data_IF_177527397793
#
_entry.id   IF_177527397793
#
_cell.length_a   1.000
_cell.length_b   1.000
_cell.length_c   1.000
_cell.angle_alpha   90.00
_cell.angle_beta   90.00
_cell.angle_gamma   90.00
#
_symmetry.space_group_name_H-M   'P 1'
#
loop_
_entity.id
_entity.type
_entity.pdbx_description
1 polymer ?
#
# COMPACT_ATOMS: atom_id res chain seq x y z
N UNK A 1 3.32 -27.16 -15.55
CA UNK A 1 3.81 -25.90 -15.06
C UNK A 1 4.08 -25.11 -13.56
N UNK A 2 4.96 -25.29 -13.11
CA UNK A 2 5.37 -25.52 -11.92
C UNK A 2 5.28 -24.41 -11.05
N UNK A 3 5.58 -22.98 -11.91
CA UNK A 3 5.65 -21.87 -11.11
C UNK A 3 4.92 -20.89 -12.10
N UNK A 4 4.23 -20.17 -11.55
CA UNK A 4 2.72 -19.83 -11.63
C UNK A 4 3.34 -18.24 -12.00
N UNK A 5 3.00 -17.62 -13.12
CA UNK A 5 3.65 -16.61 -13.62
C UNK A 5 2.93 -15.15 -12.83
N UNK A 6 3.70 -14.25 -12.64
CA UNK A 6 2.93 -12.76 -12.08
C UNK A 6 2.56 -12.40 -13.60
N UNK A 7 0.81 -12.37 -13.61
CA UNK A 7 0.00 -11.99 -14.82
C UNK A 7 -1.45 -11.73 -13.73
N UNK A 8 -1.76 -9.96 -14.23
CA UNK A 8 -3.15 -9.67 -14.02
C UNK A 8 -3.93 -9.35 -14.71
N UNK A 9 -4.02 -9.76 -16.40
CA UNK A 9 -4.70 -9.65 -16.90
C UNK A 9 -5.96 -10.17 -16.90
N UNK A 10 -7.22 -8.95 -16.67
CA UNK A 10 -8.53 -9.23 -16.44
C UNK A 10 -8.62 -8.48 -15.07
N UNK A 11 -7.78 -8.43 -14.36
CA UNK A 11 -7.91 -7.62 -13.32
C UNK A 11 -8.22 -6.16 -13.23
N UNK A 12 -8.21 -5.81 -11.98
CA UNK A 12 -8.84 -4.29 -11.49
C UNK A 12 -8.43 -3.90 -10.46
N UNK A 13 -6.95 -3.38 -10.35
CA UNK A 13 -6.61 -3.02 -9.15
C UNK A 13 -6.67 -1.43 -8.78
N UNK A 14 -7.48 -1.00 -7.54
CA UNK A 14 -7.06 0.29 -6.97
C UNK A 14 -6.13 0.53 -5.89
N UNK A 15 -5.18 1.85 -6.24
CA UNK A 15 -4.03 2.30 -5.50
C UNK A 15 -4.31 3.48 -4.89
N UNK A 16 -4.21 3.75 -3.69
CA UNK A 16 -4.58 4.67 -2.94
C UNK A 16 -3.01 5.46 -2.80
N UNK A 17 -2.68 6.95 -2.61
CA UNK A 17 -1.60 7.42 -2.76
C UNK A 17 -0.72 7.10 -4.07
N UNK A 18 -1.35 7.09 -5.56
CA UNK A 18 -0.65 6.93 -6.45
C UNK A 18 -0.41 7.66 -6.99
N UNK A 19 -0.19 8.99 -6.74
CA UNK A 19 0.66 10.54 -7.60
C UNK A 19 2.00 10.57 -7.86
N UNK A 20 2.92 9.89 -6.34
CA UNK A 20 4.26 9.92 -6.06
C UNK A 20 4.47 8.63 -4.93
N UNK A 21 5.68 8.33 -5.51
CA UNK A 21 6.72 7.70 -4.71
C UNK A 21 6.26 5.88 -4.85
N UNK A 22 6.10 5.54 -3.72
CA UNK A 22 5.71 3.83 -3.70
C UNK A 22 4.58 3.61 -4.55
N UNK A 23 3.39 4.44 -3.88
CA UNK A 23 2.21 4.38 -4.51
C UNK A 23 2.06 4.32 -6.49
N UNK A 24 2.79 5.55 -6.72
CA UNK A 24 3.21 5.63 -8.41
C UNK A 24 3.67 4.54 -8.86
N UNK A 25 4.61 3.72 -7.98
CA UNK A 25 5.89 2.67 -8.71
C UNK A 25 4.49 1.81 -8.55
N UNK A 26 3.90 1.06 -7.82
CA UNK A 26 2.78 -0.04 -7.17
C UNK A 26 1.99 -0.04 -8.81
N UNK A 27 1.62 1.38 -9.25
CA UNK A 27 0.40 1.74 -9.74
C UNK A 27 0.82 0.97 -11.32
N UNK A 28 1.98 1.75 -11.68
CA UNK A 28 2.84 1.25 -13.09
C UNK A 28 3.31 0.12 -12.97
N UNK A 29 3.65 -0.89 -11.80
CA UNK A 29 4.16 -2.33 -11.74
C UNK A 29 2.59 -3.61 -11.85
N UNK A 30 1.92 -2.27 -11.49
CA UNK A 30 0.27 -3.50 -11.50
C UNK A 30 0.10 -3.80 -13.07
N UNK A 31 0.11 -2.49 -13.68
CA UNK A 31 -0.10 -2.28 -15.10
C UNK A 31 0.73 -2.63 -16.04
N UNK A 32 1.84 -2.67 -15.81
CA UNK A 32 3.18 -3.68 -16.82
C UNK A 32 2.19 -5.07 -16.46
N UNK A 33 1.60 -5.59 -15.13
CA UNK A 33 1.63 -7.01 -15.18
C UNK A 33 0.33 -7.09 -15.87
N UNK A 34 -0.62 -6.14 -16.26
CA UNK A 34 -1.76 -6.30 -17.17
C UNK A 34 -2.83 -6.04 -16.44
N UNK A 35 -2.84 -5.41 -15.24
CA UNK A 35 -3.72 -4.61 -14.44
C UNK A 35 -4.24 -3.62 -15.51
N UNK A 36 -6.09 -3.38 -14.94
CA UNK A 36 -6.20 -1.92 -15.04
C UNK A 36 -6.38 -1.43 -13.86
N UNK A 37 -6.60 -0.02 -14.35
CA UNK A 37 -5.89 0.69 -12.35
C UNK A 37 -7.32 0.98 -12.45
N UNK A 38 -7.75 1.85 -11.07
CA UNK A 38 -8.02 3.32 -10.78
C UNK A 38 -7.40 3.50 -9.35
N UNK A 39 -6.95 4.89 -9.82
CA UNK A 39 -5.54 5.60 -9.18
C UNK A 39 -6.28 6.55 -8.52
N UNK A 40 -6.08 6.49 -6.96
CA UNK A 40 -6.29 7.84 -6.52
C UNK A 40 -5.55 8.47 -5.56
N UNK A 41 -5.25 10.33 -5.36
CA UNK A 41 -4.54 10.46 -4.68
C UNK A 41 -5.43 12.29 -4.45
N UNK A 42 -4.63 13.14 -3.79
CA UNK A 42 -5.29 14.79 -3.93
C UNK A 42 -5.03 15.61 -4.82
N UNK A 43 -4.00 15.12 -5.79
CA UNK A 43 -3.24 15.80 -7.05
C UNK A 43 -3.86 15.35 -8.35
N UNK A 44 -4.61 16.09 -9.35
CA UNK A 44 -4.96 15.75 -10.47
C UNK A 44 -4.15 15.49 -11.42
N UNK A 45 -3.35 16.98 -10.97
CA UNK A 45 -1.71 16.74 -12.07
C UNK A 45 -0.98 15.51 -12.19
N UNK A 46 -0.53 14.85 -10.71
CA UNK A 46 0.40 14.36 -10.54
C UNK A 46 -0.49 12.26 -10.94
N UNK A 47 -1.61 12.08 -10.98
CA UNK A 47 -2.51 11.39 -11.24
C UNK A 47 -2.33 11.52 -13.15
N UNK A 48 -3.14 12.72 -13.53
CA UNK A 48 -2.63 12.29 -15.20
C UNK A 48 -1.04 12.11 -15.48
N UNK A 49 -0.45 12.09 -14.90
CA UNK A 49 1.53 11.84 -15.00
C UNK A 49 1.33 10.27 -15.02
N UNK A 50 0.99 9.71 -14.19
CA UNK A 50 0.75 8.24 -13.74
C UNK A 50 -0.21 7.70 -14.42
N UNK A 51 -1.32 8.03 -15.29
CA UNK A 51 -2.24 7.62 -16.01
C UNK A 51 -1.40 7.46 -17.54
N UNK A 52 -0.75 8.94 -18.10
CA UNK A 52 -0.01 8.53 -19.19
C UNK A 52 0.48 7.61 -19.42
N UNK A 53 1.53 6.92 -18.33
CA UNK A 53 2.37 5.87 -18.11
C UNK A 53 1.77 4.83 -17.94
N UNK A 54 0.73 4.11 -17.64
CA UNK A 54 -0.24 3.46 -17.14
C UNK A 54 -0.57 3.06 -18.80
N UNK A 55 -0.80 3.88 -19.20
CA UNK A 55 -1.89 3.80 -20.39
C UNK A 55 -0.83 3.32 -21.98
N UNK A 56 0.52 3.11 -21.41
CA UNK A 56 1.57 2.96 -22.30
C UNK A 56 1.66 1.25 -22.28
N UNK A 57 1.45 0.63 -21.12
CA UNK A 57 1.04 -0.79 -21.29
C UNK A 57 -0.22 -1.39 -21.66
N UNK A 58 -1.11 -0.64 -22.14
CA UNK A 58 -2.78 -0.73 -23.02
C UNK A 58 -3.56 -1.10 -21.63
N UNK A 59 -2.95 -0.77 -20.13
CA UNK A 59 -4.05 -0.88 -19.19
C UNK A 59 -5.21 0.15 -19.63
N UNK A 60 -6.24 0.18 -19.35
CA UNK A 60 -7.32 0.71 -18.45
C UNK A 60 -6.66 1.71 -17.08
N UNK A 61 -6.96 3.33 -17.10
CA UNK A 61 -6.40 3.81 -15.87
C UNK A 61 -7.73 4.61 -15.68
N UNK A 62 -8.78 5.18 -14.81
CA UNK A 62 -9.70 6.15 -14.15
C UNK A 62 -8.71 6.66 -12.68
N UNK A 63 -8.43 8.04 -12.80
CA UNK A 63 -8.22 8.63 -11.66
C UNK A 63 -8.98 9.62 -11.31
N UNK A 64 -9.00 9.80 -9.51
CA UNK A 64 -9.71 10.11 -8.70
C UNK A 64 -8.79 11.28 -7.89
N UNK A 65 -8.90 12.62 -7.86
CA UNK A 65 -8.56 13.94 -7.07
C UNK A 65 -9.18 13.67 -6.05
N UNK A 66 -8.71 13.14 -5.03
CA UNK A 66 -9.57 12.63 -3.75
C UNK A 66 -8.69 12.51 -2.30
N UNK A 67 -9.05 13.03 -1.56
CA UNK A 67 -8.64 12.87 0.05
C UNK A 67 -8.99 11.00 0.43
N UNK A 68 -8.43 10.50 0.55
CA UNK A 68 -8.70 8.66 1.39
C UNK A 68 -9.48 9.03 2.41
N UNK A 69 -9.67 10.49 3.19
CA UNK A 69 -9.98 10.84 4.66
C UNK A 69 -11.86 11.18 4.44
N UNK A 70 -12.05 11.66 3.47
CA UNK A 70 -13.17 11.95 2.71
C UNK A 70 -13.91 10.70 2.39
N UNK A 71 -14.68 9.96 3.42
CA UNK A 71 -15.14 8.57 3.24
C UNK A 71 -16.71 8.53 2.27
N UNK A 72 -17.55 9.73 2.30
CA UNK A 72 -18.48 10.13 1.23
C UNK A 72 -18.03 9.99 -0.15
N UNK A 73 -16.83 10.86 -0.47
CA UNK A 73 -16.06 10.66 -1.69
C UNK A 73 -15.69 9.41 -1.88
N UNK A 74 -15.47 8.79 -1.36
CA UNK A 74 -14.46 7.14 -1.43
C UNK A 74 -15.62 6.53 -1.52
N UNK A 75 -16.47 6.38 -0.88
CA UNK A 75 -18.00 5.21 -1.06
C UNK A 75 -18.16 5.97 -2.39
N UNK A 76 -18.36 6.69 -2.98
CA UNK A 76 -19.24 7.56 -4.08
C UNK A 76 -17.72 6.68 -5.24
N UNK A 77 -16.59 7.19 -5.22
CA UNK A 77 -15.72 6.58 -5.95
C UNK A 77 -15.91 5.06 -6.35
N UNK A 78 -16.08 4.45 -5.36
CA UNK A 78 -15.74 2.49 -4.83
C UNK A 78 -17.01 2.45 -5.72
N UNK A 79 -18.33 2.57 -5.37
CA UNK A 79 -19.82 2.57 -5.65
C UNK A 79 -19.92 2.13 -7.35
N UNK A 80 -19.32 3.72 -8.05
CA UNK A 80 -19.48 3.60 -9.25
C UNK A 80 -18.26 2.73 -10.21
N UNK A 81 -17.34 2.27 -9.49
CA UNK A 81 -16.48 1.15 -10.23
C UNK A 81 -17.28 -0.35 -10.33
N UNK A 82 -17.27 -0.79 -11.92
CA UNK A 82 -18.01 -2.36 -12.07
C UNK A 82 -17.19 -3.40 -11.79
N UNK A 83 -15.96 -3.76 -10.92
CA UNK A 83 -15.06 -4.46 -10.55
C UNK A 83 -13.72 -3.60 -10.00
N UNK A 84 -13.49 -4.47 -8.86
CA UNK A 84 -12.41 -4.17 -7.75
C UNK A 84 -12.09 -5.88 -7.67
N UNK A 85 -10.96 -5.93 -7.95
CA UNK A 85 -9.84 -7.21 -7.62
C UNK A 85 -8.58 -7.24 -6.20
N UNK A 86 -8.16 -6.18 -6.84
CA UNK A 86 -7.09 -5.22 -5.79
C UNK A 86 -6.75 -4.37 -5.37
N UNK A 87 -6.95 -4.46 -4.57
CA UNK A 87 -6.52 -3.18 -3.35
C UNK A 87 -5.13 -2.86 -2.89
N UNK A 88 -4.47 -1.66 -3.36
CA UNK A 88 -3.52 -1.65 -2.15
C UNK A 88 -3.85 -0.05 -1.24
N UNK A 89 -3.16 -0.31 -0.39
CA UNK A 89 -3.90 0.66 0.88
C UNK A 89 -2.59 1.33 0.88
N UNK A 90 -2.27 2.21 0.22
CA UNK A 90 -0.67 3.14 0.43
C UNK A 90 -1.02 4.52 0.70
N UNK A 91 -1.83 5.31 0.73
CA UNK A 91 -1.89 6.41 1.05
C UNK A 91 -1.64 6.30 2.59
N UNK A 92 -0.83 7.36 2.94
CA UNK A 92 -0.26 7.53 4.70
C UNK A 92 1.07 8.95 4.89
N UNK A 93 1.14 8.91 5.71
CA UNK A 93 2.23 9.80 6.15
C UNK A 93 2.57 9.87 7.30
N UNK A 94 3.59 10.75 7.78
CA UNK A 94 4.93 10.34 9.19
C UNK A 94 5.07 11.51 9.77
N UNK A 95 4.63 11.73 10.49
CA UNK A 95 5.28 13.32 11.36
C UNK A 95 5.64 12.66 12.86
N UNK A 96 7.15 12.95 12.48
CA UNK A 96 8.32 12.99 13.59
C UNK A 96 7.81 13.50 14.77
N UNK A 97 7.35 13.22 15.41
CA UNK A 97 7.11 14.19 16.91
C UNK A 97 8.00 13.36 18.40
N UNK A 98 8.74 13.85 19.30
CA UNK A 98 9.43 13.37 20.69
C UNK A 98 8.06 12.79 21.10
N UNK A 99 8.01 12.14 22.01
CA UNK A 99 6.47 11.09 22.82
C UNK A 99 5.97 12.37 23.64
N UNK A 100 6.61 12.81 24.48
CA UNK A 100 6.43 13.88 25.37
C UNK A 100 5.86 15.77 24.44
N UNK A 101 6.25 15.24 23.44
CA UNK A 101 5.68 16.56 22.56
C UNK A 101 5.31 16.49 21.27
N UNK A 102 4.34 15.44 21.66
CA UNK A 102 2.89 14.65 20.13
C UNK A 102 2.30 15.78 20.33
N UNK A 103 1.83 16.83 19.32
CA UNK A 103 0.16 17.26 19.16
C UNK A 103 -0.63 16.88 18.61
N UNK A 104 -1.65 16.78 19.47
CA UNK A 104 -3.04 16.18 19.53
C UNK A 104 -3.38 16.01 18.29
N UNK A 105 -3.59 17.27 17.71
CA UNK A 105 -4.00 17.15 15.87
C UNK A 105 -3.49 16.42 15.05
N UNK A 106 -1.83 16.33 15.19
CA UNK A 106 -1.30 15.30 14.12
C UNK A 106 -1.23 14.22 14.83
N UNK A 107 -1.78 13.48 16.01
CA UNK A 107 -1.42 12.26 16.45
C UNK A 107 -3.36 11.69 15.77
N UNK A 108 -3.97 12.65 15.73
CA UNK A 108 -5.46 12.49 15.45
C UNK A 108 -5.68 11.91 13.80
N UNK A 109 -4.74 13.10 13.07
CA UNK A 109 -4.74 13.16 11.52
C UNK A 109 -3.68 11.96 10.96
N UNK A 110 -2.53 11.86 11.92
CA UNK A 110 -2.01 10.30 11.69
C UNK A 110 -2.60 9.03 11.77
N UNK A 111 -3.55 8.87 12.71
CA UNK A 111 -5.07 7.88 13.01
C UNK A 111 -5.76 7.81 12.10
N UNK A 112 -6.67 9.10 11.81
CA UNK A 112 -7.53 9.03 10.80
C UNK A 112 -6.77 8.81 9.29
N UNK A 113 -5.66 9.35 9.04
CA UNK A 113 -5.17 9.23 7.54
C UNK A 113 -4.59 7.37 7.25
N UNK A 114 -3.94 6.78 8.76
CA UNK A 114 -2.98 5.93 8.22
C UNK A 114 -3.77 4.53 8.28
N UNK A 115 -4.70 4.90 9.36
CA UNK A 115 -5.89 3.50 9.76
C UNK A 115 -6.89 3.35 9.39
N UNK A 116 -8.13 4.68 9.98
CA UNK A 116 -9.06 4.74 9.80
C UNK A 116 -9.51 4.74 8.12
N UNK A 117 -8.77 5.36 7.33
CA UNK A 117 -9.07 5.45 6.07
C UNK A 117 -8.95 4.07 5.47
N UNK A 118 -7.71 4.02 5.87
CA UNK A 118 -7.03 2.47 5.55
C UNK A 118 -7.95 1.34 5.76
N UNK A 119 -8.83 1.28 6.63
CA UNK A 119 -10.24 0.44 7.03
C UNK A 119 -11.20 0.49 6.26
N UNK A 120 -11.80 2.02 5.89
CA UNK A 120 -12.81 2.11 5.33
C UNK A 120 -12.36 1.84 3.67
N UNK A 121 -11.58 2.04 3.20
CA UNK A 121 -11.13 1.55 2.06
C UNK A 121 -11.16 0.06 1.77
N UNK A 122 -10.34 -0.77 2.85
CA UNK A 122 -10.21 -2.00 2.77
C UNK A 122 -12.00 -2.29 2.80
N UNK A 123 -12.80 -2.19 3.52
CA UNK A 123 -14.31 -2.45 3.62
C UNK A 123 -14.67 -2.45 2.84
N UNK A 124 -14.80 -1.02 1.91
CA UNK A 124 -15.54 -1.03 0.82
C UNK A 124 -15.45 -1.54 -0.69
N UNK A 125 -13.96 -1.63 -0.65
CA UNK A 125 -13.65 -2.36 -2.05
C UNK A 125 -13.65 -4.08 -1.85
N UNK A 126 -13.68 -4.13 -0.63
CA UNK A 126 -14.31 -5.94 -0.22
C UNK A 126 -15.46 -5.94 -0.21
N UNK A 127 -16.00 -5.31 -0.07
CA UNK A 127 -17.93 -5.26 -0.35
C UNK A 127 -18.16 -5.74 -1.67
N UNK A 128 -17.44 -4.42 -2.84
CA UNK A 128 -17.28 -4.63 -3.60
C UNK A 128 -16.85 -5.78 -4.80
N UNK A 129 -15.65 -6.36 -4.23
CA UNK A 129 -14.91 -7.72 -4.42
C UNK A 129 -15.96 -8.48 -4.48
N UNK A 130 -16.66 -8.95 -2.88
CA UNK A 130 -17.70 -9.66 -3.28
C UNK A 130 -19.01 -9.72 -4.09
N UNK A 131 -19.58 -8.31 -4.58
CA UNK A 131 -20.33 -8.09 -5.79
C UNK A 131 -20.00 -9.17 -7.35
N UNK A 132 -18.72 -9.47 -7.19
CA UNK A 132 -18.26 -10.38 -8.66
C UNK A 132 -18.69 -11.57 -8.37
N UNK A 133 -19.47 -12.28 -9.59
CA UNK A 133 -19.62 -13.14 -10.02
C UNK A 133 -18.16 -14.24 -9.94
N UNK A 134 -18.69 -15.19 -9.25
CA UNK A 134 -17.51 -16.70 -9.06
C UNK A 134 -16.28 -16.10 -8.10
N UNK A 135 -16.30 -15.04 -7.24
CA UNK A 135 -15.24 -14.75 -6.53
C UNK A 135 -14.47 -16.00 -6.19
N UNK A 136 -15.21 -16.67 -5.72
CA UNK A 136 -14.03 -17.95 -4.36
C UNK A 136 -13.47 -18.64 -5.97
N UNK A 137 -13.41 -18.32 -7.04
CA UNK A 137 -12.70 -18.96 -7.73
C UNK A 137 -11.89 -18.04 -8.50
N UNK A 138 -11.92 -16.75 -9.02
CA UNK A 138 -11.38 -15.81 -8.86
C UNK A 138 -10.37 -15.30 -8.21
N UNK A 139 -10.94 -15.17 -7.08
CA UNK A 139 -10.08 -14.31 -5.66
C UNK A 139 -9.98 -13.13 -5.97
N UNK A 140 -9.71 -12.28 -4.78
CA UNK A 140 -9.25 -11.18 -4.39
C UNK A 140 -7.61 -11.41 -3.60
N UNK A 141 -6.98 -9.41 -3.78
CA UNK A 141 -6.05 -9.35 -3.12
C UNK A 141 -6.29 -8.10 -2.52
N UNK A 142 -6.12 -7.64 -1.25
CA UNK A 142 -5.66 -6.60 -0.73
C UNK A 142 -4.51 -6.29 -0.01
N UNK A 143 -4.08 -5.54 -0.31
CA UNK A 143 -2.10 -5.09 0.05
C UNK A 143 -2.42 -3.65 1.09
N UNK A 144 -2.07 -4.02 2.32
CA UNK A 144 -1.79 -2.56 3.22
C UNK A 144 -0.22 -2.57 3.67
N UNK A 145 -0.08 -1.00 2.99
CA UNK A 145 1.35 -0.54 2.85
C UNK A 145 1.55 -0.48 4.31
N UNK A 146 2.41 -1.36 4.93
CA UNK A 146 2.92 -0.76 6.87
C UNK A 146 4.02 -0.39 6.77
N UNK A 147 4.71 -0.75 7.41
CA UNK A 147 6.30 -0.92 7.59
C UNK A 147 6.96 -1.56 8.74
N UNK A 148 7.87 -1.63 8.27
CA UNK A 148 9.08 -2.05 9.42
C UNK A 148 8.91 -1.86 10.88
N UNK A 149 8.68 0.03 10.93
CA UNK A 149 8.12 0.36 12.01
C UNK A 149 7.21 -0.62 12.67
N UNK A 150 6.43 -1.06 11.84
CA UNK A 150 5.17 -1.85 13.05
C UNK A 150 5.98 -3.43 13.74
N UNK A 151 7.57 -3.60 13.37
CA UNK A 151 7.63 -4.69 14.03
C UNK A 151 8.98 -4.16 14.79
N UNK A 152 9.38 -2.86 14.73
CA UNK A 152 10.68 -2.23 15.75
C UNK A 152 10.41 -0.87 16.07
N UNK A 153 10.85 -0.61 17.13
CA UNK A 153 10.37 0.54 17.61
C UNK A 153 11.56 1.82 16.85
N UNK A 154 11.51 2.75 16.37
CA UNK A 154 11.99 4.07 16.03
C UNK A 154 12.26 5.30 17.18
N UNK A 155 13.23 6.04 17.00
CA UNK A 155 12.78 7.44 17.65
C UNK A 155 11.63 8.39 17.12
N UNK A 156 11.25 9.24 18.01
CA UNK A 156 9.98 10.28 17.31
C UNK A 156 9.42 9.94 16.63
N UNK A 157 8.59 8.13 16.16
CA UNK A 157 7.97 7.29 15.80
C UNK A 157 6.71 6.79 16.25
N UNK A 158 6.31 7.28 17.76
CA UNK A 158 5.33 6.39 18.59
C UNK A 158 3.99 6.62 17.49
N UNK A 159 3.35 7.53 17.29
CA UNK A 159 2.14 7.47 16.78
C UNK A 159 1.76 6.88 15.47
N UNK A 160 3.29 6.65 14.45
CA UNK A 160 3.74 6.00 13.01
C UNK A 160 3.53 4.69 13.50
N UNK A 161 4.69 4.43 14.83
CA UNK A 161 4.39 2.99 14.88
C UNK A 161 3.31 2.30 15.47
N UNK A 162 2.46 2.93 16.49
CA UNK A 162 0.84 2.46 16.36
C UNK A 162 -0.07 2.10 15.23
N UNK A 163 0.06 3.51 14.30
CA UNK A 163 -0.66 2.98 13.35
C UNK A 163 -0.28 2.17 12.11
N UNK A 164 0.94 1.65 12.60
CA UNK A 164 1.21 1.08 11.59
C UNK A 164 1.44 -0.35 12.30
N UNK A 165 1.80 -0.77 13.29
CA UNK A 165 1.31 -1.73 14.20
C UNK A 165 -0.18 -2.17 13.83
N UNK A 166 -1.24 -1.11 14.14
CA UNK A 166 -2.59 -1.30 13.97
C UNK A 166 -3.17 -2.03 12.29
N UNK A 167 -1.79 -1.72 11.33
CA UNK A 167 -2.44 -2.38 10.10
C UNK A 167 -2.11 -3.69 10.27
N UNK A 168 -1.13 -4.05 11.05
CA UNK A 168 -0.86 -5.90 11.05
C UNK A 168 -2.24 -6.36 11.88
N UNK A 169 -2.93 -6.14 13.25
CA UNK A 169 -4.01 -6.67 13.41
C UNK A 169 -4.86 -6.18 12.29
N UNK A 170 -5.51 -5.55 11.71
CA UNK A 170 -6.46 -5.46 10.92
C UNK A 170 -5.90 -6.46 9.63
N UNK A 171 -5.03 -6.70 9.21
CA UNK A 171 -4.65 -7.67 8.52
C UNK A 171 -5.25 -8.84 8.53
N UNK A 172 -4.53 -9.70 9.38
CA UNK A 172 -4.89 -11.11 10.43
C UNK A 172 -6.39 -11.01 10.69
N UNK A 173 -7.02 -9.99 11.27
CA UNK A 173 -8.39 -9.99 11.27
C UNK A 173 -9.39 -10.36 9.82
N UNK A 174 -9.19 -9.78 8.85
CA UNK A 174 -9.82 -9.50 7.98
C UNK A 174 -9.46 -10.55 6.90
N UNK A 175 -7.68 -11.12 6.75
CA UNK A 175 -7.31 -12.32 6.47
C UNK A 175 -8.05 -13.46 6.92
N UNK A 176 -9.07 -13.40 8.33
CA UNK A 176 -9.81 -15.06 8.34
C UNK A 176 -10.92 -14.92 7.79
N UNK A 177 -11.34 -13.30 8.21
CA UNK A 177 -13.36 -13.12 7.74
C UNK A 177 -13.40 -13.37 6.32
N UNK A 178 -11.91 -13.13 5.24
CA UNK A 178 -12.45 -12.94 3.97
C UNK A 178 -11.85 -14.40 3.03
N UNK A 179 -10.96 -15.01 3.90
CA UNK A 179 -10.49 -16.34 3.08
C UNK A 179 -11.27 -17.51 2.57
N UNK A 180 -12.91 -17.31 3.26
CA UNK A 180 -13.97 -18.36 2.50
C UNK A 180 -14.63 -18.00 1.30
N UNK A 181 -14.21 -16.64 0.62
CA UNK A 181 -14.32 -15.68 -0.45
C UNK A 181 -12.92 -15.79 -1.33
N UNK A 182 -11.93 -16.77 -0.93
CA UNK A 182 -10.83 -16.29 -1.74
C UNK A 182 -10.11 -14.77 -1.98
N UNK A 183 -10.21 -14.48 -0.61
CA UNK A 183 -9.95 -12.92 -0.66
C UNK A 183 -8.37 -13.22 0.40
N UNK A 184 -7.31 -12.50 -0.36
CA UNK A 184 -5.69 -12.74 0.52
C UNK A 184 -5.72 -10.95 1.28
N UNK A 185 -5.32 -11.17 2.17
CA UNK A 185 -5.14 -9.65 2.37
C UNK A 185 -3.78 -10.11 3.16
N UNK A 186 -3.03 -8.94 2.90
CA UNK A 186 -1.41 -8.99 3.40
C UNK A 186 -0.77 -7.98 3.51
N UNK A 187 0.36 -7.78 4.35
CA UNK A 187 0.96 -6.13 4.64
C UNK A 187 2.02 -6.39 3.77
N UNK A 188 3.04 -5.07 3.39
CA UNK A 188 4.06 -4.79 3.04
C UNK A 188 4.79 -4.18 3.53
N UNK A 189 5.68 -3.69 4.35
CA UNK A 189 6.79 -3.36 4.99
C UNK A 189 7.65 -2.90 4.78
N UNK A 190 7.91 -2.13 3.96
CA UNK A 190 9.37 -0.85 3.85
C UNK A 190 10.05 -0.89 4.62
N UNK A 191 11.22 -0.42 4.60
CA UNK A 191 12.39 0.24 5.61
C UNK A 191 12.14 1.79 4.80
N UNK A 192 13.22 2.32 4.57
CA UNK A 192 13.40 3.62 3.90
C UNK A 192 13.55 3.91 2.78
N UNK A 193 12.37 4.20 1.67
CA UNK A 193 12.71 4.29 0.38
C UNK A 193 12.97 5.19 -0.26
N UNK A 194 13.66 5.23 -1.52
CA UNK A 194 14.08 6.75 -2.03
C UNK A 194 12.39 7.44 -2.69
N UNK A 195 12.04 8.36 -2.07
CA UNK A 195 10.86 8.56 -2.53
C UNK A 195 10.93 10.58 -2.28
N UNK A 196 10.29 11.27 -2.89
CA UNK A 196 9.99 12.67 -2.20
C UNK A 196 9.54 12.97 -1.52
N UNK A 197 9.26 11.99 -0.39
CA UNK A 197 8.89 12.40 1.06
C UNK A 197 10.20 11.80 2.05
N UNK A 198 10.95 11.13 1.65
CA UNK A 198 12.16 11.02 2.68
C UNK A 198 14.06 11.49 1.69
N UNK A 199 14.07 12.04 0.50
CA UNK A 199 14.74 12.98 -0.12
C UNK A 199 14.88 14.21 1.42
N UNK A 200 14.14 14.71 1.97
CA UNK A 200 14.10 15.82 2.57
C UNK A 200 15.32 15.65 3.69
N UNK A 201 14.73 14.20 4.41
CA UNK A 201 15.25 13.64 5.68
C UNK A 201 17.01 12.87 5.27
N UNK A 202 17.17 12.21 4.23
CA UNK A 202 18.45 12.14 3.73
C UNK A 202 19.15 13.11 2.95
N UNK A 203 18.87 14.10 3.67
CA UNK A 203 20.20 15.64 2.93
C UNK A 203 20.94 15.40 4.18
N UNK A 204 20.32 15.04 5.32
CA UNK A 204 21.10 15.34 6.43
C UNK A 204 21.91 14.06 6.23
N UNK A 205 23.56 14.06 6.06
CA UNK A 205 24.36 13.06 6.21
C UNK A 205 24.60 12.26 7.40
N UNK A 206 24.50 12.81 8.62
CA UNK A 206 24.46 12.05 9.99
C UNK A 206 23.57 11.10 9.90
N UNK A 207 21.82 11.69 9.61
CA UNK A 207 20.97 10.81 9.68
C UNK A 207 21.13 9.44 8.42
N UNK A 208 21.14 10.01 7.44
CA UNK A 208 21.70 8.61 6.57
C UNK A 208 22.58 7.99 6.30
N UNK A 209 23.65 8.12 6.95
CA UNK A 209 24.80 7.29 7.81
C UNK A 209 24.26 6.21 8.46
N UNK A 210 23.41 7.37 9.75
CA UNK A 210 22.94 5.66 11.02
C UNK A 210 21.58 5.27 10.71
N UNK A 211 20.91 5.76 9.58
CA UNK A 211 19.70 5.05 8.79
C UNK A 211 20.58 3.28 8.44
N UNK A 212 21.63 4.04 7.26
CA UNK A 212 22.33 3.29 6.45
C UNK A 212 22.46 1.91 7.24
N UNK A 213 23.22 1.94 8.34
CA UNK A 213 24.45 1.22 8.86
C UNK A 213 23.34 0.62 9.95
N UNK A 214 22.12 0.56 9.79
CA UNK A 214 20.83 -0.42 10.23
C UNK A 214 20.47 -1.15 9.27
N UNK A 215 20.54 -1.40 7.88
CA UNK A 215 20.12 -1.67 6.61
C UNK A 215 21.16 -2.97 6.65
N UNK A 216 20.72 -4.60 6.45
CA UNK A 216 22.27 -5.31 6.48
C UNK A 216 22.60 -5.10 4.85
N UNK A 217 21.64 -5.33 3.91
CA UNK A 217 22.02 -4.97 2.58
C UNK A 217 23.02 -3.76 2.29
N UNK A 218 22.50 -2.65 3.21
CA UNK A 218 24.21 -1.14 2.83
C UNK A 218 23.77 -0.53 2.01
N UNK A 219 22.24 -0.92 1.64
CA UNK A 219 21.17 0.59 0.74
C UNK A 219 20.23 0.74 0.80
N UNK A 220 19.50 1.75 0.93
CA UNK A 220 17.62 2.03 0.68
C UNK A 220 17.38 1.36 -0.09
N UNK A 221 16.27 0.82 -0.11
CA UNK A 221 15.26 0.30 -1.02
C UNK A 221 15.14 1.38 -2.34
N UNK A 222 14.72 0.94 -3.51
CA UNK A 222 13.82 1.68 -4.22
C UNK A 222 12.34 1.40 -4.20
N UNK A 223 11.77 2.39 -4.81
CA UNK A 223 10.47 2.44 -5.04
C UNK A 223 10.22 1.06 -6.09
N UNK A 224 10.75 0.32 -7.26
CA UNK A 224 10.68 -0.85 -7.56
C UNK A 224 10.61 -2.10 -6.02
N UNK A 225 11.58 -2.26 -5.55
CA UNK A 225 11.63 -3.32 -4.49
C UNK A 225 10.59 -3.54 -3.81
N UNK A 226 9.78 -2.64 -3.32
CA UNK A 226 8.26 -2.43 -3.00
C UNK A 226 7.05 -2.58 -3.97
N UNK A 227 7.45 -1.84 -4.95
CA UNK A 227 6.65 -2.79 -6.11
C UNK A 227 6.35 -3.90 -6.51
N UNK A 228 7.43 -4.90 -6.45
CA UNK A 228 7.85 -5.94 -6.64
C UNK A 228 7.02 -7.17 -5.89
N UNK A 229 7.39 -6.63 -4.46
CA UNK A 229 6.56 -7.39 -3.51
C UNK A 229 5.17 -7.24 -3.76
N UNK A 230 4.79 -5.98 -4.00
CA UNK A 230 3.02 -5.65 -4.21
C UNK A 230 2.58 -6.50 -5.07
N UNK A 231 3.13 -6.44 -6.83
CA UNK A 231 2.73 -7.12 -7.46
C UNK A 231 2.84 -8.73 -7.33
N UNK A 232 3.96 -9.10 -6.27
CA UNK A 232 3.69 -10.64 -6.52
C UNK A 232 2.62 -11.26 -5.11
N UNK A 233 2.30 -10.09 -4.40
CA UNK A 233 0.82 -9.86 -3.47
C UNK A 233 -0.22 -9.99 -3.95
N UNK A 234 -0.53 -8.93 -5.04
CA UNK A 234 -1.79 -8.71 -6.14
C UNK A 234 -1.95 -10.21 -7.30
N UNK A 235 -0.71 -10.92 -7.10
CA UNK A 235 -1.21 -12.04 -8.15
C UNK A 235 -1.65 -13.53 -7.68
N UNK A 236 -1.88 -14.01 -8.59
CA UNK A 236 -2.00 -15.83 -8.23
C UNK A 236 -0.70 -16.48 -7.38
N UNK A 237 0.71 -16.08 -7.79
CA UNK A 237 2.02 -16.81 -7.14
C UNK A 237 1.43 -16.55 -5.84
N UNK A 238 1.24 -15.40 -5.55
CA UNK A 238 0.89 -15.60 -3.72
C UNK A 238 -0.36 -16.65 -3.41
N UNK A 239 -0.95 -17.48 -4.29
CA UNK A 239 -2.32 -17.88 -3.58
C UNK A 239 -2.56 -18.63 -2.67
N UNK A 240 -1.27 -18.93 -2.21
CA UNK A 240 -1.41 -19.72 -0.48
C UNK A 240 -0.76 -18.27 0.36
N UNK A 241 -0.69 -17.57 0.18
CA UNK A 241 -0.57 -15.94 1.49
C UNK A 241 -1.37 -15.24 1.80
N UNK A 242 -1.99 -15.40 2.73
CA UNK A 242 -2.42 -14.37 3.26
C UNK A 242 -2.45 -14.48 5.12
N UNK A 243 -2.93 -13.00 5.25
CA UNK A 243 -2.72 -12.96 6.87
C UNK A 243 -1.02 -12.59 7.62
N UNK A 244 -0.06 -12.49 6.60
CA UNK A 244 1.17 -11.99 7.09
C UNK A 244 1.65 -10.78 6.69
N UNK A 245 2.81 -10.44 6.44
CA UNK A 245 3.60 -9.35 6.04
C UNK A 245 5.20 -9.62 5.57
N UNK A 246 5.21 -8.87 4.58
CA UNK A 246 6.34 -8.80 3.49
C UNK A 246 7.47 -8.09 3.67
N UNK A 247 8.45 -8.25 4.55
CA UNK A 247 9.53 -7.15 4.88
C UNK A 247 9.97 -7.15 3.93
N UNK A 248 10.31 -5.65 3.42
CA UNK A 248 11.23 -5.06 2.32
C UNK A 248 12.11 -4.25 2.91
N UNK A 249 12.76 -4.99 3.52
CA UNK A 249 13.58 -3.64 4.72
C UNK A 249 15.29 -4.38 4.63
N UNK A 250 15.89 -4.85 3.70
CA UNK A 250 17.15 -5.19 3.95
C UNK A 250 18.02 -6.17 5.21
N UNK A 251 16.81 -6.87 5.89
CA UNK A 251 17.36 -7.50 6.75
C UNK A 251 17.07 -6.42 8.54
N UNK A 252 16.94 -4.92 8.21
CA UNK A 252 16.98 -4.12 9.59
C UNK A 252 15.90 -4.84 10.46
N UNK A 253 14.91 -5.33 10.57
CA UNK A 253 14.57 -6.18 11.65
C UNK A 253 15.00 -7.25 11.75
N UNK A 254 15.72 -8.16 11.63
CA UNK A 254 16.34 -8.92 11.36
C UNK A 254 17.89 -8.58 12.77
N UNK A 255 18.09 -7.81 13.29
CA UNK A 255 19.19 -7.44 14.02
C UNK A 255 18.69 -6.42 15.56
#
# INVERSE_FOLDING_TARGET
MHLKKINLKNRTALVTGAGKGIGKACAIALAEAGADLIIISRTQKDLDKVSKIIKKFKSKCTSYACDVTNYVQIKNIINNQKKIDILVNNAGTNIPEHFTKVKKQNMEYMVKLNTISTFHLAQLCTLKMLETKNRKKIGGSVINMSSQMAHVGGPIRSVYNMTKAGLEGLTKGMAIDLAKNNIRVNTVCPTFVVTPMTKEFLKNKKFKRETLNKIPLGRFADVSDVATAVTFLASDSSSMITGTSILVDGGWTSI
#
